data_IF_312246824340
#
_entry.id   IF_312246824340
#
_cell.length_a   1.000
_cell.length_b   1.000
_cell.length_c   1.000
_cell.angle_alpha   90.00
_cell.angle_beta   90.00
_cell.angle_gamma   90.00
#
_symmetry.space_group_name_H-M   'P 1'
#
loop_
_entity.id
_entity.type
_entity.pdbx_description
1 polymer ?
#
# COMPACT_ATOMS: atom_id res chain seq x y z
N UNK A 1 1.55 -2.44 34.85
CA UNK A 1 2.56 -1.36 34.52
C UNK A 1 2.29 -1.05 33.03
N UNK A 2 1.25 -0.34 32.51
CA UNK A 2 1.58 -0.19 31.01
C UNK A 2 2.55 0.67 30.31
N UNK A 3 3.50 -0.07 29.97
CA UNK A 3 4.56 0.72 29.01
C UNK A 3 3.83 1.33 27.76
N UNK A 4 3.49 2.41 27.71
CA UNK A 4 3.13 2.85 26.18
C UNK A 4 4.98 3.14 25.50
N UNK A 5 5.10 2.36 24.69
CA UNK A 5 6.35 2.25 23.58
C UNK A 5 6.05 3.32 23.12
N UNK A 6 7.19 4.78 23.77
CA UNK A 6 7.24 5.73 23.14
C UNK A 6 8.33 5.80 21.98
N UNK A 7 8.35 6.21 20.84
CA UNK A 7 9.30 6.49 19.62
C UNK A 7 10.70 7.24 20.48
N UNK A 8 11.55 6.75 19.83
CA UNK A 8 13.25 7.23 20.64
C UNK A 8 13.65 8.36 20.01
N UNK A 9 13.04 7.91 18.58
CA UNK A 9 13.46 9.18 18.09
C UNK A 9 12.44 9.72 17.06
N UNK A 10 12.55 11.53 16.67
CA UNK A 10 11.54 11.92 15.95
C UNK A 10 11.65 11.32 14.51
N UNK A 11 12.84 11.18 14.07
CA UNK A 11 12.69 10.73 12.80
C UNK A 11 12.37 9.30 12.71
N UNK A 12 12.69 8.45 13.48
CA UNK A 12 12.24 6.91 13.55
C UNK A 12 10.75 7.02 13.25
N UNK A 13 9.70 7.74 13.84
CA UNK A 13 8.59 8.13 13.72
C UNK A 13 8.10 8.30 12.01
N UNK A 14 8.62 9.29 11.79
CA UNK A 14 8.44 9.77 10.43
C UNK A 14 8.58 9.16 9.19
N UNK A 15 9.74 8.38 9.67
CA UNK A 15 10.70 7.35 8.63
C UNK A 15 9.66 5.99 8.44
N UNK A 16 8.98 5.86 10.11
CA UNK A 16 8.25 4.36 10.07
C UNK A 16 6.70 4.38 9.50
N UNK A 17 6.36 5.99 9.27
CA UNK A 17 5.09 6.92 8.82
C UNK A 17 5.33 6.64 7.16
N UNK A 18 6.62 7.32 7.15
CA UNK A 18 6.68 7.49 5.14
C UNK A 18 7.08 5.79 4.35
N UNK A 19 8.05 4.82 5.62
CA UNK A 19 7.59 3.55 4.89
C UNK A 19 5.90 3.24 4.65
N UNK A 20 5.06 2.97 5.58
CA UNK A 20 4.26 2.60 5.47
C UNK A 20 2.91 3.22 4.34
N UNK A 21 3.44 4.53 3.97
CA UNK A 21 2.60 5.26 3.28
C UNK A 21 3.29 5.08 1.98
N UNK A 22 4.55 3.95 1.31
CA UNK A 22 5.01 4.05 0.16
C UNK A 22 5.01 2.49 -0.28
N UNK A 23 3.49 2.40 -0.66
CA UNK A 23 3.30 1.43 -1.40
C UNK A 23 3.88 0.47 -3.09
N UNK A 24 3.57 -0.79 -2.96
CA UNK A 24 3.87 -0.86 -4.38
C UNK A 24 3.34 -0.16 -5.38
N UNK A 25 1.43 0.18 -5.13
CA UNK A 25 1.08 0.68 -6.43
C UNK A 25 1.48 1.64 -6.98
N UNK A 26 2.61 2.17 -6.30
CA UNK A 26 3.29 3.94 -6.76
C UNK A 26 4.03 3.75 -7.52
N UNK A 27 4.72 2.21 -7.64
CA UNK A 27 5.50 1.93 -8.50
C UNK A 27 5.32 1.23 -9.83
N UNK A 28 4.46 0.37 -10.26
CA UNK A 28 3.95 0.25 -10.97
C UNK A 28 2.53 0.47 -11.37
N UNK A 29 1.92 1.19 -10.73
CA UNK A 29 0.44 1.05 -11.22
C UNK A 29 -0.44 2.61 -11.01
N UNK A 30 0.54 3.39 -10.73
CA UNK A 30 1.20 4.99 -10.74
C UNK A 30 1.12 5.43 -12.11
N UNK A 31 2.39 5.12 -12.91
CA UNK A 31 2.91 5.30 -14.03
C UNK A 31 2.09 4.53 -15.08
N UNK A 32 1.12 3.43 -15.22
CA UNK A 32 0.99 2.95 -15.77
C UNK A 32 -0.42 3.67 -15.93
N UNK A 33 -1.47 3.82 -14.84
CA UNK A 33 -2.67 4.98 -15.17
C UNK A 33 -2.14 6.33 -15.81
N UNK A 34 -0.76 6.63 -15.10
CA UNK A 34 -0.72 8.24 -15.55
C UNK A 34 -0.45 8.32 -17.44
N UNK A 35 0.38 7.19 -17.50
CA UNK A 35 0.18 6.78 -19.20
C UNK A 35 -0.64 6.98 -19.75
N UNK A 36 -1.68 6.14 -19.87
CA UNK A 36 -2.72 5.64 -20.46
C UNK A 36 -3.83 6.99 -20.33
N UNK A 37 -4.04 7.60 -19.15
CA UNK A 37 -5.05 8.25 -18.60
C UNK A 37 -4.15 10.20 -19.13
N UNK A 38 -3.66 10.48 -20.08
CA UNK A 38 -3.17 11.80 -20.39
C UNK A 38 -1.98 12.24 -19.45
N UNK A 39 -1.32 11.53 -19.15
CA UNK A 39 0.33 11.78 -18.89
C UNK A 39 0.70 13.17 -17.59
N UNK A 40 1.05 13.81 -18.57
CA UNK A 40 0.96 15.10 -16.91
C UNK A 40 0.24 15.75 -16.58
N UNK A 41 -1.24 16.00 -17.25
CA UNK A 41 -2.68 16.55 -16.57
C UNK A 41 -3.46 15.25 -15.56
N UNK A 42 -2.85 14.03 -15.72
CA UNK A 42 -3.09 13.55 -14.69
C UNK A 42 -2.22 13.87 -13.06
N UNK A 43 -1.50 13.66 -13.88
CA UNK A 43 -0.55 13.99 -12.46
C UNK A 43 -0.74 15.13 -12.02
N UNK A 44 -1.16 16.04 -12.60
CA UNK A 44 -1.48 17.78 -12.03
C UNK A 44 -3.27 17.23 -10.96
N UNK A 45 -3.43 16.73 -11.57
CA UNK A 45 -4.66 16.39 -10.84
C UNK A 45 -4.48 15.92 -9.51
N UNK A 46 -3.72 14.72 -10.01
CA UNK A 46 -3.59 13.80 -8.98
C UNK A 46 -3.12 14.27 -7.44
N UNK A 47 -2.18 15.05 -7.56
CA UNK A 47 -0.97 16.24 -6.75
C UNK A 47 -2.45 17.05 -5.93
N UNK A 48 -3.07 17.67 -7.02
CA UNK A 48 -4.49 18.84 -6.40
C UNK A 48 -5.18 17.75 -5.49
N UNK A 49 -5.66 16.32 -5.58
CA UNK A 49 -6.45 15.82 -5.21
C UNK A 49 -5.95 15.50 -3.81
N UNK A 50 -4.53 14.64 -3.85
CA UNK A 50 -3.81 14.77 -2.83
C UNK A 50 -3.50 15.71 -1.68
N UNK A 51 -3.77 16.79 -1.89
CA UNK A 51 -3.78 17.79 -1.20
C UNK A 51 -5.17 18.24 -0.85
N UNK A 52 -5.98 18.13 -1.29
CA UNK A 52 -7.21 18.82 -0.84
C UNK A 52 -7.91 17.68 -0.38
N UNK A 53 -7.66 16.26 -0.63
CA UNK A 53 -8.76 15.26 -0.04
C UNK A 53 -7.58 14.15 1.14
N UNK A 54 -6.43 13.76 0.31
CA UNK A 54 -5.53 13.01 1.25
C UNK A 54 -5.10 13.56 1.82
N UNK A 55 -4.46 14.68 2.32
CA UNK A 55 -3.65 15.64 3.41
C UNK A 55 -4.85 15.94 4.11
N UNK A 56 -6.18 16.54 4.50
CA UNK A 56 -7.03 16.76 5.87
C UNK A 56 -7.28 15.24 6.13
N UNK A 57 -7.35 13.83 5.00
CA UNK A 57 -7.93 12.95 5.74
C UNK A 57 -6.87 12.35 6.59
N UNK A 58 -5.64 12.14 6.04
CA UNK A 58 -4.47 12.06 7.13
C UNK A 58 -4.22 12.49 8.23
N UNK A 59 -4.19 13.92 8.41
CA UNK A 59 -4.18 14.58 9.85
C UNK A 59 -5.27 14.06 10.72
N UNK A 60 -6.63 14.23 9.81
CA UNK A 60 -7.91 13.80 10.61
C UNK A 60 -7.19 12.07 11.50
N UNK A 61 -6.84 10.89 10.82
CA UNK A 61 -6.51 10.02 11.41
C UNK A 61 -5.63 9.99 12.23
N UNK A 62 -4.58 10.99 12.01
CA UNK A 62 -3.39 11.04 12.72
C UNK A 62 -3.97 11.74 14.43
N UNK A 63 -4.76 12.53 13.98
CA UNK A 63 -5.39 13.25 14.70
C UNK A 63 -5.97 12.37 15.80
N UNK A 64 -6.69 11.64 15.70
CA UNK A 64 -7.84 10.83 16.22
C UNK A 64 -6.70 9.73 16.74
N UNK A 65 -5.73 9.26 16.60
CA UNK A 65 -4.93 7.94 16.63
C UNK A 65 -3.93 8.46 17.74
N UNK A 66 -3.75 9.72 18.02
CA UNK A 66 -2.82 10.79 19.02
C UNK A 66 -3.46 10.93 19.94
N UNK A 67 -5.16 11.52 19.70
CA UNK A 67 -6.07 11.26 21.00
C UNK A 67 -6.35 10.45 21.75
N UNK A 68 -6.35 9.33 20.59
CA UNK A 68 -7.39 8.05 21.61
C UNK A 68 -6.04 7.13 21.90
N UNK A 69 -4.58 7.44 21.84
CA UNK A 69 -3.73 6.54 22.22
C UNK A 69 -4.05 4.85 22.34
N UNK A 70 -4.75 4.63 21.51
CA UNK A 70 -5.21 3.06 21.44
C UNK A 70 -5.27 2.71 20.64
N UNK A 71 -5.37 1.37 20.05
CA UNK A 71 -5.71 0.20 19.03
C UNK A 71 -6.84 1.29 18.14
N UNK A 72 -7.41 1.29 16.77
CA UNK A 72 -8.45 1.95 15.76
C UNK A 72 -9.21 1.70 16.52
N UNK A 73 -10.05 0.78 16.15
CA UNK A 73 -10.96 0.19 17.04
C UNK A 73 -11.51 1.16 18.62
N UNK A 74 -10.98 1.00 19.44
CA UNK A 74 -10.46 1.31 20.82
C UNK A 74 -10.85 2.46 21.41
N UNK A 75 -10.09 3.64 20.00
CA UNK A 75 -9.62 4.58 19.61
C UNK A 75 -11.04 5.49 19.55
N UNK A 76 -11.67 4.89 18.74
CA UNK A 76 -13.33 5.31 18.25
C UNK A 76 -14.31 5.48 19.23
N UNK A 77 -14.12 4.00 20.27
CA UNK A 77 -14.99 3.91 21.43
C UNK A 77 -14.67 4.58 22.07
N UNK A 78 -13.29 5.36 22.55
CA UNK A 78 -13.54 5.58 24.28
C UNK A 78 -13.49 7.62 23.69
N UNK A 79 -13.07 7.62 22.46
CA UNK A 79 -13.80 9.37 21.63
C UNK A 79 -15.51 9.51 21.60
N UNK A 80 -16.06 8.22 20.82
CA UNK A 80 -17.29 8.81 21.69
C UNK A 80 -18.04 7.19 21.71
N UNK A 81 -18.14 6.98 23.13
CA UNK A 81 -18.95 6.33 23.37
C UNK A 81 -20.58 5.41 22.77
N UNK A 82 -20.72 4.14 22.55
CA UNK A 82 -22.30 4.34 22.50
C UNK A 82 -22.80 4.99 20.52
N UNK A 83 -21.66 5.54 19.17
CA UNK A 83 -22.18 5.89 18.63
C UNK A 83 -21.64 4.40 17.41
N UNK A 84 -21.92 4.58 16.11
CA UNK A 84 -21.82 3.57 15.23
C UNK A 84 -20.39 3.58 14.52
N UNK A 85 -19.65 4.91 15.16
CA UNK A 85 -18.02 5.01 14.32
C UNK A 85 -16.93 3.75 14.92
N UNK A 86 -17.00 3.31 15.62
CA UNK A 86 -16.33 1.89 16.24
C UNK A 86 -16.15 0.75 15.02
N UNK A 87 -17.58 0.94 14.21
CA UNK A 87 -17.56 -0.11 13.22
C UNK A 87 -16.56 0.59 12.05
N UNK A 88 -16.47 2.24 11.78
CA UNK A 88 -15.81 2.22 10.74
C UNK A 88 -13.98 2.04 11.23
N UNK A 89 -13.60 1.59 12.30
CA UNK A 89 -12.31 1.21 12.99
C UNK A 89 -12.37 -0.31 12.47
N UNK A 90 -13.52 -1.35 12.57
CA UNK A 90 -13.24 -2.13 12.50
C UNK A 90 -13.47 -2.78 10.63
N UNK A 91 -14.16 -2.31 9.60
CA UNK A 91 -14.27 -2.17 8.28
C UNK A 91 -12.50 -1.65 7.98
N UNK A 92 -11.72 -0.59 8.58
CA UNK A 92 -10.50 -0.38 8.70
C UNK A 92 -9.59 -1.94 8.76
N UNK A 93 -9.65 -2.53 9.68
CA UNK A 93 -8.96 -3.22 10.12
C UNK A 93 -9.11 -4.46 9.25
N UNK A 94 -10.40 -4.73 8.90
CA UNK A 94 -10.85 -5.57 7.48
C UNK A 94 -10.33 -5.43 6.88
N UNK A 95 -10.27 -4.36 5.99
CA UNK A 95 -9.48 -3.51 4.80
C UNK A 95 -8.40 -3.60 4.39
N UNK A 96 -7.20 -3.56 6.15
CA UNK A 96 -6.00 -3.71 6.04
C UNK A 96 -5.65 -5.70 6.07
N UNK A 97 -5.90 -6.46 6.36
CA UNK A 97 -6.14 -7.58 6.28
C UNK A 97 -6.19 -8.20 5.09
N UNK A 98 -7.25 -7.62 4.20
CA UNK A 98 -7.49 -7.99 2.80
C UNK A 98 -5.93 -7.83 2.06
N UNK A 99 -5.93 -5.99 2.24
CA UNK A 99 -5.14 -5.37 1.58
C UNK A 99 -3.60 -6.42 1.80
N UNK A 100 -3.02 -6.97 2.75
CA UNK A 100 -1.62 -7.62 3.24
C UNK A 100 -1.30 -8.66 2.47
N UNK A 101 -3.00 -9.56 2.22
CA UNK A 101 -3.60 -10.84 1.80
C UNK A 101 -2.95 -10.98 0.24
N UNK A 102 -3.34 -9.73 -0.58
CA UNK A 102 -3.12 -9.27 -1.87
C UNK A 102 -1.38 -9.01 -1.95
N UNK A 103 -0.87 -8.18 -1.09
CA UNK A 103 0.34 -7.07 -1.19
C UNK A 103 1.35 -8.69 -0.66
N UNK A 104 1.01 -9.77 -0.05
CA UNK A 104 1.85 -10.97 0.29
C UNK A 104 2.02 -11.61 -1.21
N UNK A 105 1.05 -11.99 -1.88
CA UNK A 105 1.27 -12.31 -2.97
C UNK A 105 2.19 -11.85 -3.99
N UNK A 106 2.24 -10.34 -4.12
CA UNK A 106 2.85 -9.65 -5.35
C UNK A 106 4.52 -9.92 -4.39
N UNK A 107 4.51 -9.36 -2.74
CA UNK A 107 5.87 -9.37 -2.50
C UNK A 107 6.75 -11.15 -3.00
N UNK A 108 6.03 -11.98 -2.80
CA UNK A 108 6.27 -13.30 -3.24
C UNK A 108 7.07 -13.15 -4.73
N UNK A 109 6.15 -12.88 -5.90
CA UNK A 109 6.89 -12.35 -7.32
C UNK A 109 7.78 -11.81 -7.25
N UNK A 110 8.24 -10.93 -6.47
CA UNK A 110 9.18 -9.58 -6.02
C UNK A 110 10.41 -10.33 -5.93
N UNK A 111 10.23 -11.20 -4.74
CA UNK A 111 11.30 -12.43 -4.40
C UNK A 111 11.68 -13.42 -5.22
N UNK A 112 10.88 -13.70 -5.52
CA UNK A 112 10.94 -14.73 -7.12
C UNK A 112 11.99 -14.11 -8.00
N UNK A 113 11.72 -13.05 -8.74
CA UNK A 113 12.85 -12.02 -9.44
C UNK A 113 13.28 -11.71 -8.51
N UNK A 114 14.07 -11.81 -7.22
CA UNK A 114 15.47 -11.43 -6.66
C UNK A 114 16.11 -12.41 -6.82
N UNK A 115 15.70 -13.59 -6.28
CA UNK A 115 16.61 -14.66 -6.33
C UNK A 115 17.19 -15.03 -7.76
N UNK A 116 15.93 -15.17 -8.63
CA UNK A 116 16.16 -15.23 -10.14
C UNK A 116 17.71 -14.54 -10.63
N UNK A 117 17.51 -12.88 -10.38
CA UNK A 117 18.66 -12.12 -10.14
C UNK A 117 20.14 -12.80 -9.41
N UNK A 118 20.12 -13.47 -8.38
CA UNK A 118 21.34 -14.00 -8.24
C UNK A 118 21.43 -15.04 -8.73
N UNK A 119 20.91 -15.76 -8.82
CA UNK A 119 21.23 -16.96 -9.38
C UNK A 119 21.67 -16.92 -10.95
N UNK A 120 21.96 -15.71 -12.06
CA UNK A 120 22.71 -15.32 -12.96
C UNK A 120 21.28 -15.45 -14.22
N UNK A 121 20.03 -16.51 -14.11
CA UNK A 121 19.36 -16.59 -15.06
C UNK A 121 18.66 -15.34 -16.20
N UNK A 122 18.89 -14.42 -15.14
CA UNK A 122 18.81 -12.98 -15.94
C UNK A 122 19.99 -12.11 -17.12
N UNK A 123 20.31 -13.04 -18.16
CA UNK A 123 21.62 -13.14 -18.63
C UNK A 123 21.40 -11.83 -19.71
N UNK A 124 22.05 -11.40 -20.23
CA UNK A 124 21.81 -9.78 -21.97
C UNK A 124 20.96 -10.39 -22.93
N UNK A 125 21.33 -12.13 -22.60
CA UNK A 125 20.50 -12.81 -24.26
C UNK A 125 19.75 -13.83 -23.44
N UNK A 126 18.91 -13.28 -22.20
CA UNK A 126 17.52 -14.27 -22.26
C UNK A 126 16.27 -13.92 -22.73
N UNK A 127 15.25 -14.28 -23.22
CA UNK A 127 13.54 -14.01 -24.12
C UNK A 127 13.45 -14.16 -22.73
N UNK A 128 12.63 -12.33 -22.20
CA UNK A 128 12.01 -11.84 -20.78
C UNK A 128 11.17 -12.95 -21.12
N UNK A 129 10.39 -12.44 -22.13
CA UNK A 129 9.16 -13.16 -23.01
C UNK A 129 8.72 -14.96 -22.09
N UNK A 130 9.72 -15.37 -22.29
CA UNK A 130 9.79 -17.05 -22.48
C UNK A 130 9.78 -17.63 -20.67
N UNK A 131 10.85 -16.75 -19.92
CA UNK A 131 10.80 -16.81 -18.47
C UNK A 131 9.62 -16.29 -18.04
N UNK A 132 9.43 -15.25 -18.34
CA UNK A 132 7.65 -14.72 -17.42
C UNK A 132 6.56 -15.77 -17.24
N UNK A 133 6.13 -16.36 -18.75
CA UNK A 133 5.44 -17.17 -19.23
C UNK A 133 5.76 -18.24 -18.31
N UNK A 134 6.81 -18.98 -17.74
CA UNK A 134 7.22 -20.11 -17.10
C UNK A 134 7.28 -19.19 -15.83
N UNK A 135 7.83 -18.73 -15.06
CA UNK A 135 7.65 -18.31 -13.87
C UNK A 135 6.08 -17.87 -13.26
N UNK A 136 5.23 -17.12 -13.81
CA UNK A 136 3.84 -16.75 -13.72
C UNK A 136 3.04 -17.93 -14.74
N UNK A 137 2.83 -19.07 -14.36
CA UNK A 137 1.96 -19.69 -15.19
C UNK A 137 0.11 -19.64 -14.84
N UNK A 138 0.10 -18.72 -13.11
CA UNK A 138 -0.95 -18.63 -12.76
C UNK A 138 -2.00 -17.28 -13.62
N UNK A 139 -3.32 -17.73 -13.69
CA UNK A 139 -4.42 -17.31 -14.13
C UNK A 139 -4.69 -15.90 -13.68
N UNK A 140 -4.16 -15.74 -12.02
CA UNK A 140 -4.16 -14.84 -11.29
C UNK A 140 -3.36 -13.38 -11.57
N UNK A 141 -2.27 -13.34 -12.10
CA UNK A 141 -1.33 -12.62 -12.38
C UNK A 141 -1.86 -12.04 -14.08
N UNK A 142 -2.01 -13.03 -14.66
CA UNK A 142 -2.70 -12.43 -15.74
C UNK A 142 -3.93 -11.64 -16.11
N UNK A 143 -4.57 -12.01 -15.09
CA UNK A 143 -5.66 -10.87 -14.78
C UNK A 143 -5.64 -9.63 -14.47
N UNK A 144 -3.96 -9.69 -13.31
CA UNK A 144 -3.60 -8.35 -12.84
C UNK A 144 -3.27 -7.59 -13.33
N UNK A 145 -1.75 -7.94 -14.08
CA UNK A 145 -1.39 -7.15 -15.18
C UNK A 145 -2.25 -6.61 -16.59
N UNK A 146 -3.16 -7.93 -16.61
CA UNK A 146 -3.52 -7.88 -18.45
C UNK A 146 -5.32 -7.36 -17.87
N UNK A 147 -5.25 -7.22 -16.65
CA UNK A 147 -6.94 -6.26 -16.18
C UNK A 147 -7.54 -5.37 -16.91
N UNK A 148 -6.96 -4.96 -18.02
CA UNK A 148 -7.23 -3.62 -18.69
C UNK A 148 -7.09 -3.65 -20.15
N UNK A 149 -7.00 -4.54 -20.73
CA UNK A 149 -6.75 -4.98 -21.99
C UNK A 149 -8.40 -6.36 -22.29
N UNK A 150 -8.80 -6.13 -22.88
CA UNK A 150 -10.76 -6.83 -23.31
C UNK A 150 -11.35 -7.22 -22.27
#
# INVERSE_FOLDING_TARGET
MSHSSSWSSKIGFVLAAAGSAIGLGAIWKFPYTAGTNGGAIFVLLFVIFTIIVALPVQLAEFYIGRTGGKNAIDSFKTLRPGSLWPWVGRIGVAACFILLSFYSVVGGWVLNYVVHSFTGEIAPNVDFGALFEKQFPTRQVRFFIKGCSC
#
